data_IF_394814008137
#
_entry.id   IF_394814008137
#
_cell.length_a   1.000
_cell.length_b   1.000
_cell.length_c   1.000
_cell.angle_alpha   90.00
_cell.angle_beta   90.00
_cell.angle_gamma   90.00
#
_symmetry.space_group_name_H-M   'P 1'
#
loop_
_entity.id
_entity.type
_entity.pdbx_description
1 polymer ?
#
# COMPACT_ATOMS: atom_id res chain seq x y z
N UNK A 1 -3.87 31.88 -26.13
CA UNK A 1 -3.34 30.80 -25.66
C UNK A 1 -4.17 29.64 -24.49
N UNK A 2 -4.72 28.81 -24.39
CA UNK A 2 -4.84 28.27 -23.17
C UNK A 2 -3.69 27.80 -22.25
N UNK A 3 -3.69 28.39 -21.04
CA UNK A 3 -2.97 28.14 -19.95
C UNK A 3 -2.88 26.63 -19.90
N UNK A 4 -1.36 26.18 -19.75
CA UNK A 4 -1.36 24.95 -19.81
C UNK A 4 -1.27 24.73 -18.20
N UNK A 5 -2.38 23.91 -17.65
CA UNK A 5 -2.78 23.61 -16.37
C UNK A 5 -1.49 22.82 -15.77
N UNK A 6 -1.36 23.51 -14.64
CA UNK A 6 -0.08 22.88 -13.40
C UNK A 6 -0.56 21.35 -13.21
N UNK A 7 0.61 20.79 -13.31
CA UNK A 7 -0.13 18.91 -13.18
C UNK A 7 -0.69 19.19 -11.40
N UNK A 8 -1.76 18.64 -11.22
CA UNK A 8 -1.94 18.85 -10.13
C UNK A 8 -1.00 17.99 -9.51
N UNK A 9 -0.76 18.53 -8.31
CA UNK A 9 0.71 18.17 -7.47
C UNK A 9 0.37 17.02 -6.40
N UNK A 10 2.08 16.02 -6.80
CA UNK A 10 1.51 14.56 -6.46
C UNK A 10 1.19 14.53 -5.24
N UNK A 11 0.13 13.97 -4.73
CA UNK A 11 -0.54 13.87 -3.08
C UNK A 11 0.53 12.45 -2.77
N UNK A 12 1.09 12.62 -1.61
CA UNK A 12 1.56 11.60 -1.32
C UNK A 12 0.33 10.52 -0.65
N UNK A 13 0.56 9.90 -0.86
CA UNK A 13 -0.68 8.43 0.39
C UNK A 13 -0.16 7.09 0.70
N UNK A 14 0.17 7.41 2.45
CA UNK A 14 1.01 6.36 2.73
C UNK A 14 0.04 5.41 3.38
N UNK A 15 0.45 4.12 2.94
CA UNK A 15 0.45 2.96 3.48
C UNK A 15 1.11 2.03 4.50
N UNK A 16 0.61 1.65 5.46
CA UNK A 16 1.24 1.40 6.64
C UNK A 16 0.78 -0.09 7.04
N UNK A 17 1.99 -0.77 6.76
CA UNK A 17 1.89 -2.43 7.34
C UNK A 17 1.61 -2.84 8.66
N UNK A 18 1.59 -2.62 9.95
CA UNK A 18 1.90 -3.25 10.77
C UNK A 18 1.77 -4.45 11.13
N UNK A 19 2.61 -5.32 11.73
CA UNK A 19 3.15 -6.72 11.68
C UNK A 19 3.62 -7.34 12.97
N UNK A 20 2.51 -8.50 13.12
CA UNK A 20 3.27 -9.16 14.70
C UNK A 20 3.36 -10.08 13.95
N UNK A 21 4.59 -10.20 13.82
CA UNK A 21 6.18 -11.23 13.40
C UNK A 21 5.76 -12.53 14.33
N UNK A 22 5.92 -12.12 16.24
CA UNK A 22 5.99 -13.31 16.74
C UNK A 22 4.57 -14.35 16.40
N UNK A 23 3.62 -13.30 16.05
CA UNK A 23 2.22 -14.39 16.26
C UNK A 23 2.35 -14.92 14.78
N UNK A 24 2.97 -14.13 13.81
CA UNK A 24 2.72 -14.56 12.13
C UNK A 24 3.82 -16.21 11.97
N UNK A 25 5.01 -15.96 12.78
CA UNK A 25 6.14 -16.69 12.48
C UNK A 25 5.55 -18.47 13.76
N UNK A 26 4.22 -17.95 14.90
CA UNK A 26 4.22 -19.01 15.60
C UNK A 26 2.81 -19.59 14.92
N UNK A 27 2.50 -18.80 14.38
CA UNK A 27 1.22 -19.38 13.40
C UNK A 27 1.10 -19.93 11.55
N UNK A 28 2.44 -19.36 11.49
CA UNK A 28 2.65 -19.88 9.88
C UNK A 28 1.53 -19.18 9.24
N UNK A 29 1.07 -18.03 9.64
CA UNK A 29 -0.18 -17.41 8.88
C UNK A 29 0.40 -15.71 9.15
N UNK A 30 0.31 -14.86 7.96
CA UNK A 30 -0.28 -13.01 8.35
C UNK A 30 -1.45 -13.26 8.70
N UNK A 31 -2.60 -14.03 8.24
CA UNK A 31 -3.97 -13.92 8.29
C UNK A 31 -4.27 -13.46 10.64
N UNK A 32 -4.83 -12.28 10.63
CA UNK A 32 -4.59 -11.92 12.00
C UNK A 32 -3.52 -11.68 12.65
N UNK A 33 -2.53 -11.34 11.85
CA UNK A 33 -1.36 -10.84 12.09
C UNK A 33 -0.55 -9.74 11.45
N UNK A 34 -1.53 -9.21 10.72
CA UNK A 34 -1.27 -8.53 9.79
C UNK A 34 -2.63 -7.04 9.50
N UNK A 35 -1.95 -5.93 10.16
CA UNK A 35 -3.05 -4.62 9.69
C UNK A 35 -2.92 -3.43 9.02
N UNK A 36 -3.71 -3.17 8.07
CA UNK A 36 -2.92 -2.56 7.31
C UNK A 36 -3.93 -0.94 7.61
N UNK A 37 -3.11 0.28 7.21
CA UNK A 37 -3.54 1.35 7.25
C UNK A 37 -3.36 2.32 6.39
N UNK A 38 -4.14 3.57 6.07
CA UNK A 38 -3.31 4.43 5.04
C UNK A 38 -4.03 5.86 5.44
N UNK A 39 -3.31 6.68 4.90
CA UNK A 39 -3.82 8.39 5.31
C UNK A 39 -4.59 8.76 4.36
N UNK A 40 -5.83 7.91 3.78
CA UNK A 40 -6.42 8.12 2.85
C UNK A 40 -8.41 7.70 3.60
N UNK A 41 -8.44 8.17 4.39
CA UNK A 41 -9.08 7.73 5.10
C UNK A 41 -10.60 8.17 4.60
N UNK A 42 -10.20 9.72 4.91
CA UNK A 42 -11.19 10.85 4.49
C UNK A 42 -11.77 11.14 2.93
N UNK A 43 -10.65 10.69 1.96
CA UNK A 43 -10.83 10.63 0.67
C UNK A 43 -11.88 8.98 0.74
N UNK A 44 -12.64 8.36 1.40
CA UNK A 44 -12.98 7.09 0.92
C UNK A 44 -12.20 5.85 0.71
N UNK A 45 -11.21 5.69 1.35
CA UNK A 45 -10.43 4.30 1.91
C UNK A 45 -11.32 3.24 3.39
N UNK A 46 -10.82 2.13 2.74
CA UNK A 46 -11.78 1.17 3.97
C UNK A 46 -11.09 0.03 3.83
N UNK A 47 -11.77 -0.80 5.04
CA UNK A 47 -10.66 -2.23 5.17
C UNK A 47 -9.79 -2.11 6.36
N UNK A 48 -9.98 -0.72 7.31
CA UNK A 48 -8.71 -0.82 8.19
C UNK A 48 -8.54 -1.35 8.96
N UNK A 49 -7.28 -1.75 9.44
CA UNK A 49 -7.02 -3.23 10.25
C UNK A 49 -7.57 -4.25 10.12
N UNK A 50 -7.28 -4.65 8.71
CA UNK A 50 -7.91 -5.84 8.15
C UNK A 50 -6.75 -5.82 7.34
N UNK A 51 -6.42 -6.99 6.37
CA UNK A 51 -5.72 -7.16 4.80
C UNK A 51 -6.82 -7.02 3.90
N UNK A 52 -7.73 -6.99 4.26
CA UNK A 52 -8.13 -6.30 2.78
C UNK A 52 -8.13 -4.65 2.39
N UNK A 53 -7.31 -3.65 3.02
CA UNK A 53 -7.54 -2.45 2.80
C UNK A 53 -7.96 -2.25 1.58
N UNK A 54 -8.66 -1.64 1.33
CA UNK A 54 -9.34 -0.55 -0.08
C UNK A 54 -8.58 1.05 0.01
N UNK A 55 -7.37 0.90 -0.38
CA UNK A 55 -6.64 2.29 -0.23
C UNK A 55 -6.96 3.59 -1.80
N UNK A 56 -8.11 4.38 -1.42
CA UNK A 56 -8.44 5.42 -2.46
C UNK A 56 -7.20 6.21 -3.09
N UNK A 57 -7.09 6.07 -4.35
CA UNK A 57 -6.09 6.88 -4.78
C UNK A 57 -6.97 7.49 -6.38
N UNK A 58 -5.78 8.26 -6.75
CA UNK A 58 -6.31 8.61 -7.85
C UNK A 58 -4.52 9.03 -9.30
N UNK A 59 -5.01 9.17 -10.34
CA UNK A 59 -3.82 9.38 -11.53
C UNK A 59 -2.89 10.39 -10.56
N UNK A 60 -1.21 10.06 -10.57
CA UNK A 60 -0.37 10.92 -10.08
C UNK A 60 -0.08 10.93 -8.94
N UNK A 61 -0.99 10.64 -8.34
CA UNK A 61 -0.92 10.27 -6.60
C UNK A 61 0.69 9.48 -6.27
N UNK A 62 1.41 9.73 -4.92
CA UNK A 62 2.52 8.93 -5.07
C UNK A 62 2.23 7.64 -3.74
N UNK A 63 2.34 6.88 -4.14
CA UNK A 63 2.21 5.99 -2.99
C UNK A 63 3.32 5.45 -2.18
N UNK A 64 3.53 5.24 -0.65
CA UNK A 64 4.44 5.10 -0.20
C UNK A 64 3.88 3.80 1.07
N UNK A 65 4.60 2.83 0.89
CA UNK A 65 4.41 1.52 1.77
C UNK A 65 5.47 1.70 2.77
N UNK A 66 5.61 0.97 4.00
CA UNK A 66 5.88 0.99 5.15
C UNK A 66 5.63 -0.29 5.89
N UNK A 67 6.72 -0.62 6.66
CA UNK A 67 6.13 -1.42 8.06
C UNK A 67 6.62 -1.22 8.79
N UNK A 68 5.20 -1.20 10.00
CA UNK A 68 6.13 -1.10 11.37
C UNK A 68 5.73 -2.44 12.44
N UNK A 69 6.49 -2.85 13.14
CA UNK A 69 6.68 -3.78 13.77
C UNK A 69 6.19 -3.71 15.22
N UNK A 70 4.87 -4.69 15.62
CA UNK A 70 4.65 -4.22 17.06
C UNK A 70 5.54 -4.48 18.18
N UNK A 71 6.64 -5.80 17.60
CA UNK A 71 7.81 -5.86 18.16
C UNK A 71 8.72 -5.52 17.84
N UNK A 72 9.62 -4.23 19.16
CA UNK A 72 10.73 -3.58 18.11
C UNK A 72 12.32 -5.08 18.39
N UNK A 73 12.28 -5.98 18.99
CA UNK A 73 12.98 -6.98 18.76
C UNK A 73 12.86 -8.00 17.84
N UNK A 74 12.09 -7.36 17.05
CA UNK A 74 11.98 -8.99 15.72
C UNK A 74 12.37 -8.07 14.32
N UNK A 75 12.51 -8.85 13.39
CA UNK A 75 12.53 -8.59 12.41
C UNK A 75 11.03 -8.92 10.98
N UNK A 76 10.58 -7.57 11.10
CA UNK A 76 9.85 -7.32 9.39
C UNK A 76 10.24 -6.75 8.80
N UNK A 77 10.28 -7.31 7.28
CA UNK A 77 10.52 -6.11 6.17
C UNK A 77 9.65 -6.52 4.94
N UNK A 78 9.15 -5.14 4.39
CA UNK A 78 8.00 -5.49 2.67
C UNK A 78 9.78 -5.76 1.69
N UNK A 79 9.50 -7.35 0.99
CA UNK A 79 10.36 -7.86 0.36
C UNK A 79 9.59 -7.35 -1.24
N UNK A 80 8.48 -7.26 -1.17
CA UNK A 80 8.33 -7.61 -2.73
C UNK A 80 6.77 -6.90 -2.38
N UNK A 81 6.31 -6.01 -3.29
CA UNK A 81 4.57 -5.64 -3.75
C UNK A 81 4.54 -5.87 -5.15
N UNK A 82 3.85 -7.10 -5.25
CA UNK A 82 3.04 -7.49 -6.84
C UNK A 82 1.74 -6.96 -7.34
N UNK A 83 2.11 -5.79 -8.34
CA UNK A 83 0.81 -5.34 -8.65
C UNK A 83 0.91 -4.77 -10.35
N UNK A 84 -0.27 -5.11 -10.97
CA UNK A 84 -0.49 -4.33 -12.18
C UNK A 84 0.77 -3.29 -12.83
N UNK A 85 1.57 -3.61 -13.24
CA UNK A 85 2.62 -2.47 -13.66
C UNK A 85 2.19 -1.38 -14.46
N UNK A 86 0.72 -1.79 -15.06
CA UNK A 86 0.20 -0.56 -15.93
C UNK A 86 -0.41 0.38 -14.80
N UNK A 87 -0.74 -0.33 -13.56
CA UNK A 87 -1.08 0.45 -12.69
C UNK A 87 -0.21 1.50 -11.30
N UNK A 88 0.69 1.19 -11.09
CA UNK A 88 1.80 1.71 -11.13
C UNK A 88 2.96 0.99 -10.52
N UNK A 89 4.22 0.89 -10.80
CA UNK A 89 5.49 0.18 -10.48
C UNK A 89 6.63 0.58 -9.50
N UNK A 90 6.34 -0.30 -8.13
CA UNK A 90 6.48 0.08 -6.62
C UNK A 90 8.20 0.13 -6.64
N UNK A 91 9.16 0.96 -6.00
CA UNK A 91 10.55 0.76 -6.48
C UNK A 91 10.71 0.95 -4.65
N UNK A 92 11.85 0.15 -4.39
CA UNK A 92 11.94 0.40 -2.82
C UNK A 92 13.26 1.07 -2.75
N UNK A 93 13.25 1.74 -1.41
CA UNK A 93 14.05 2.87 -0.97
C UNK A 93 14.74 2.79 0.42
N UNK A 94 15.00 3.70 0.61
CA UNK A 94 15.86 3.83 1.55
C UNK A 94 16.39 4.82 2.00
N UNK A 95 15.67 5.86 3.38
CA UNK A 95 15.83 7.08 4.06
C UNK A 95 17.06 7.41 4.52
N UNK A 96 17.68 8.79 3.90
CA UNK A 96 19.37 8.83 3.87
C UNK A 96 19.27 8.66 5.05
N UNK A 97 20.54 8.03 5.28
CA UNK A 97 21.68 8.04 6.69
C UNK A 97 20.66 6.57 7.93
N UNK A 98 19.62 5.89 7.02
CA UNK A 98 19.31 5.10 7.71
C UNK A 98 19.32 3.34 7.29
N UNK A 99 18.81 2.85 7.79
CA UNK A 99 18.22 1.13 7.02
C UNK A 99 16.93 1.73 6.70
N UNK A 100 16.28 1.96 7.30
CA UNK A 100 14.83 2.29 6.93
C UNK A 100 14.23 1.97 6.11
N UNK A 101 13.86 0.91 4.95
CA UNK A 101 13.92 0.50 3.99
C UNK A 101 11.83 1.09 3.59
N UNK A 102 11.74 1.61 2.62
CA UNK A 102 9.69 1.74 2.14
C UNK A 102 10.10 1.44 1.06
N UNK A 103 9.09 1.30 0.21
CA UNK A 103 8.24 1.40 -1.19
C UNK A 103 7.77 2.39 -1.79
N UNK A 104 7.72 2.89 -3.11
CA UNK A 104 7.18 3.65 -3.28
C UNK A 104 6.62 3.53 -5.00
N UNK A 105 5.31 4.42 -5.21
CA UNK A 105 5.14 4.40 -6.65
C UNK A 105 4.24 5.77 -7.07
N UNK A 106 4.59 5.95 -8.09
CA UNK A 106 3.24 7.07 -8.86
C UNK A 106 2.38 5.79 -9.46
N UNK A 107 1.22 6.35 -9.22
CA UNK A 107 -0.35 6.09 -10.22
C UNK A 107 -0.20 6.46 -11.31
N UNK A 108 -0.06 5.48 -12.35
CA UNK A 108 0.07 6.06 -13.60
C UNK A 108 -1.16 6.22 -14.74
N UNK A 109 -2.07 5.51 -13.94
CA UNK A 109 -3.65 5.83 -14.82
C UNK A 109 -4.96 5.79 -13.98
N UNK A 110 -6.18 6.45 -14.58
CA UNK A 110 -7.18 6.21 -13.39
C UNK A 110 -7.47 5.15 -13.25
N UNK A 111 -7.83 5.12 -11.82
CA UNK A 111 -8.63 3.51 -11.43
C UNK A 111 -9.58 3.62 -11.56
N UNK A 112 -10.55 2.28 -12.06
CA UNK A 112 -12.00 2.67 -12.34
C UNK A 112 -12.50 1.23 -11.28
N UNK A 113 -11.94 0.57 -11.57
CA UNK A 113 -12.27 -1.08 -10.70
C UNK A 113 -11.29 -1.17 -9.47
N UNK A 114 -11.63 -2.18 -8.53
CA UNK A 114 -10.30 -2.52 -7.67
C UNK A 114 -8.91 -3.35 -8.25
N UNK A 115 -7.86 -2.72 -8.18
CA UNK A 115 -6.94 -3.41 -8.28
C UNK A 115 -6.33 -4.31 -7.28
N UNK A 116 -5.99 -5.35 -7.14
CA UNK A 116 -5.60 -6.02 -6.00
C UNK A 116 -4.05 -5.97 -6.00
N UNK A 117 -3.37 -6.36 -5.08
CA UNK A 117 -1.93 -6.06 -5.10
C UNK A 117 -1.49 -7.28 -4.13
N UNK A 118 -0.40 -7.75 -4.52
CA UNK A 118 0.20 -8.64 -3.36
C UNK A 118 1.27 -8.14 -2.65
N UNK A 119 1.43 -8.29 -1.37
CA UNK A 119 2.61 -7.98 -0.04
C UNK A 119 3.16 -9.38 0.03
N UNK A 120 4.54 -9.30 0.03
CA UNK A 120 5.33 -9.90 0.02
C UNK A 120 6.21 -9.67 1.65
N UNK A 121 5.96 -10.66 3.14
CA UNK A 121 7.15 -10.43 3.93
C UNK A 121 8.32 -11.33 4.36
N UNK A 122 9.25 -10.57 4.44
CA UNK A 122 10.28 -11.70 5.12
C UNK A 122 10.27 -11.34 6.78
N UNK A 123 9.92 -11.99 7.57
CA UNK A 123 9.84 -12.35 9.37
C UNK A 123 11.30 -13.11 9.47
N UNK A 124 11.66 -12.08 10.60
CA UNK A 124 13.15 -13.12 11.13
C UNK A 124 13.97 -14.04 10.60
N UNK A 125 13.96 -14.70 10.72
CA UNK A 125 15.09 -15.95 9.71
C UNK A 125 14.25 -16.30 9.20
N UNK A 126 13.31 -16.52 8.27
CA UNK A 126 12.61 -17.27 7.40
C UNK A 126 13.27 -17.08 5.77
N UNK A 127 13.84 -18.05 5.68
CA UNK A 127 14.17 -17.85 3.99
C UNK A 127 13.13 -18.24 2.96
N UNK A 128 11.49 -18.33 3.11
CA UNK A 128 10.49 -17.95 2.35
C UNK A 128 9.75 -17.18 2.98
N UNK A 129 9.22 -15.57 2.00
CA UNK A 129 8.37 -14.46 2.55
C UNK A 129 7.07 -14.93 2.89
N UNK A 130 5.99 -14.25 3.63
CA UNK A 130 4.79 -14.42 3.93
C UNK A 130 3.91 -13.29 3.21
N UNK A 131 2.68 -14.05 2.28
CA UNK A 131 1.99 -13.47 1.02
C UNK A 131 1.16 -12.97 1.63
N UNK A 132 0.25 -11.93 1.12
CA UNK A 132 -1.04 -11.25 1.29
C UNK A 132 -1.54 -10.70 0.14
N UNK A 133 -3.15 -11.51 -0.31
CA UNK A 133 -3.11 -10.72 -1.97
C UNK A 133 -4.58 -9.89 -1.74
N UNK A 134 -4.67 -9.79 -0.17
CA UNK A 134 -6.16 -9.14 -0.06
C UNK A 134 -6.65 -7.59 0.36
N UNK A 135 -5.38 -6.85 -0.25
CA UNK A 135 -5.43 -5.36 -0.21
C UNK A 135 -5.52 -4.78 -1.63
N UNK A 136 -6.11 -4.09 -2.02
CA UNK A 136 -6.45 -3.30 -3.24
C UNK A 136 -6.68 -1.64 -3.16
N UNK A 137 -6.37 -1.35 -4.60
CA UNK A 137 -5.99 0.13 -5.19
C UNK A 137 -7.25 0.02 -5.57
N UNK A 138 -8.41 1.19 -5.01
CA UNK A 138 -9.43 1.89 -5.65
C UNK A 138 -9.82 3.34 -6.01
N UNK A 139 -10.12 3.35 -7.01
CA UNK A 139 -10.55 4.54 -8.06
C UNK A 139 -11.39 5.33 -7.28
N UNK A 140 -11.66 7.03 -7.62
CA UNK A 140 -13.35 6.96 -7.37
C UNK A 140 -14.05 7.38 -7.78
N UNK A 141 -15.60 7.25 -7.05
CA UNK A 141 -16.47 7.11 -7.96
C UNK A 141 -16.87 8.52 -8.79
N UNK A 142 -16.94 8.12 -10.20
CA UNK A 142 -17.13 9.34 -11.04
C UNK A 142 -18.88 10.14 -10.48
N UNK A 143 -18.66 11.74 -10.22
CA UNK A 143 -19.75 12.09 -10.04
C UNK A 143 -20.87 11.80 -11.44
N UNK A 144 -21.90 11.07 -11.31
CA UNK A 144 -22.74 10.49 -11.24
C UNK A 144 -23.48 12.26 -11.83
N UNK A 145 -23.91 12.55 -12.93
CA UNK A 145 -24.73 13.43 -13.64
C UNK A 145 -26.12 12.64 -13.01
N UNK A 146 -27.02 12.90 -11.96
CA UNK A 146 -28.05 13.10 -11.63
C UNK A 146 -28.71 13.44 -13.39
N UNK A 147 -29.24 12.64 -14.56
CA UNK A 147 -29.99 12.58 -15.03
C UNK A 147 -31.33 12.93 -14.64
N UNK A 148 -31.77 14.08 -14.96
CA UNK A 148 -33.14 14.73 -14.62
C UNK A 148 -34.44 14.01 -15.70
#
# INVERSE_FOLDING_TARGET
MPSKAKPPESRPVTITAVVDPVAALASGALEGNLFLYDTNKAEGSTGFGGTDLRTRVRSGDRIIWNVVVLECETYAALDEIVIDEKVCAPERKVYPNTDIAYWTATVKRHVTEPVPYRLKFRLGTVTEPYAVSSPALVGQAGAGKEQR
#
